data_IF_562235544451
#
_entry.id   IF_562235544451
#
_cell.length_a   1.000
_cell.length_b   1.000
_cell.length_c   1.000
_cell.angle_alpha   90.00
_cell.angle_beta   90.00
_cell.angle_gamma   90.00
#
_symmetry.space_group_name_H-M   'P 1'
#
loop_
_entity.id
_entity.type
_entity.pdbx_description
1 polymer ?
#
# COMPACT_ATOMS: atom_id res chain seq x y z
N UNK A 1 -31.79 -2.25 23.54
CA UNK A 1 -29.98 -2.41 24.00
C UNK A 1 -29.28 -3.10 24.02
N UNK A 2 -28.26 -3.73 23.19
CA UNK A 2 -27.24 -4.93 23.57
C UNK A 2 -26.03 -4.61 24.75
N UNK A 3 -25.52 -5.78 25.39
CA UNK A 3 -24.97 -5.40 26.16
C UNK A 3 -23.46 -5.01 25.46
N UNK A 4 -23.35 -5.08 24.26
CA UNK A 4 -22.20 -4.77 23.17
C UNK A 4 -22.22 -2.98 23.60
N UNK A 5 -23.50 -2.48 23.26
CA UNK A 5 -23.30 -0.91 23.62
C UNK A 5 -23.51 -0.45 24.65
N UNK A 6 -23.32 -0.91 25.95
CA UNK A 6 -22.93 -0.37 26.92
C UNK A 6 -21.72 -0.93 27.66
N UNK A 7 -20.94 -1.57 26.96
CA UNK A 7 -19.47 -1.88 27.09
C UNK A 7 -18.91 -0.87 26.07
N UNK A 8 -19.80 -0.63 25.00
CA UNK A 8 -18.83 0.33 24.06
C UNK A 8 -18.89 1.70 24.93
N UNK A 9 -20.04 2.11 25.68
CA UNK A 9 -20.35 3.49 26.29
C UNK A 9 -19.27 3.51 27.79
N UNK A 10 -19.05 2.28 28.05
CA UNK A 10 -18.17 2.58 29.29
C UNK A 10 -17.00 2.93 28.62
N UNK A 11 -16.21 1.84 28.04
CA UNK A 11 -14.77 2.44 27.49
C UNK A 11 -14.96 3.57 27.10
N UNK A 12 -15.34 4.17 26.15
CA UNK A 12 -15.18 5.45 25.75
C UNK A 12 -15.52 6.53 26.69
N UNK A 13 -16.24 5.87 27.71
CA UNK A 13 -16.23 7.36 29.04
C UNK A 13 -15.28 7.25 29.80
N UNK A 14 -14.34 6.21 29.76
CA UNK A 14 -13.28 5.76 31.05
C UNK A 14 -11.84 6.72 30.07
N UNK A 15 -12.16 6.39 28.51
CA UNK A 15 -10.92 7.48 28.42
C UNK A 15 -11.50 9.17 27.78
N UNK A 16 -12.54 9.23 27.52
CA UNK A 16 -12.97 10.72 27.88
C UNK A 16 -12.31 11.09 29.08
N UNK A 17 -12.60 10.49 30.33
CA UNK A 17 -12.56 10.82 31.68
C UNK A 17 -10.29 10.84 31.51
N UNK A 18 -9.80 10.90 31.08
CA UNK A 18 -8.53 10.53 30.79
C UNK A 18 -8.16 11.56 29.87
N UNK A 19 -8.77 12.16 28.83
CA UNK A 19 -8.49 13.22 27.77
C UNK A 19 -9.62 14.51 28.23
N UNK A 20 -9.13 15.24 29.38
CA UNK A 20 -10.10 16.64 29.76
C UNK A 20 -10.98 16.94 28.43
N UNK A 21 -11.42 16.42 27.71
CA UNK A 21 -12.45 16.81 26.79
C UNK A 21 -14.07 16.73 26.77
N UNK A 22 -14.53 17.30 27.90
CA UNK A 22 -15.98 17.42 27.69
C UNK A 22 -16.15 18.29 26.87
N UNK A 23 -16.49 17.23 25.34
CA UNK A 23 -16.97 18.34 24.54
C UNK A 23 -18.28 17.35 24.13
N UNK A 24 -19.52 18.20 23.70
CA UNK A 24 -20.68 17.70 23.66
C UNK A 24 -21.02 17.06 22.00
N UNK A 25 -20.39 15.81 22.02
CA UNK A 25 -20.95 14.58 21.04
C UNK A 25 -22.31 14.99 21.30
N UNK A 26 -23.11 14.78 20.09
CA UNK A 26 -24.62 14.30 20.10
C UNK A 26 -24.79 12.64 19.90
N UNK A 27 -25.27 12.24 20.33
CA UNK A 27 -25.63 10.70 20.08
C UNK A 27 -25.84 10.41 19.18
N UNK A 28 -26.41 11.14 18.23
CA UNK A 28 -25.82 11.13 16.71
C UNK A 28 -25.01 10.65 16.19
N UNK A 29 -23.78 12.06 16.63
CA UNK A 29 -22.81 11.71 15.91
C UNK A 29 -21.79 10.79 16.57
N UNK A 30 -22.21 10.32 17.46
CA UNK A 30 -21.67 9.32 18.39
C UNK A 30 -22.10 7.47 17.17
N UNK A 31 -22.91 7.67 16.52
CA UNK A 31 -23.97 6.78 15.43
C UNK A 31 -23.10 6.78 14.91
N UNK A 32 -22.84 8.14 14.24
CA UNK A 32 -22.25 8.34 12.86
C UNK A 32 -20.98 7.64 12.55
N UNK A 33 -19.76 7.52 13.54
CA UNK A 33 -18.74 7.62 13.72
C UNK A 33 -18.54 6.21 14.15
N UNK A 34 -19.75 5.45 14.80
CA UNK A 34 -19.75 3.80 14.91
C UNK A 34 -20.04 3.18 13.84
N UNK A 35 -20.60 3.80 12.93
CA UNK A 35 -21.25 3.30 11.36
C UNK A 35 -20.15 3.48 10.71
N UNK A 36 -19.23 4.38 10.59
CA UNK A 36 -18.42 5.05 9.81
C UNK A 36 -16.81 3.71 9.96
N UNK A 37 -16.90 3.63 11.88
CA UNK A 37 -15.99 2.57 12.17
C UNK A 37 -16.43 1.01 11.90
N UNK A 38 -17.40 0.70 11.84
CA UNK A 38 -18.10 -0.63 10.97
C UNK A 38 -18.00 -0.85 9.65
N UNK A 39 -18.10 0.33 8.55
CA UNK A 39 -17.75 0.21 7.48
C UNK A 39 -16.71 -0.30 7.10
N UNK A 40 -15.42 0.91 8.00
CA UNK A 40 -14.10 1.00 8.02
C UNK A 40 -13.81 -0.78 8.30
N UNK A 41 -14.26 -1.23 9.30
CA UNK A 41 -13.85 -2.44 9.41
C UNK A 41 -14.53 -3.74 8.05
N UNK A 42 -15.24 -3.67 7.89
CA UNK A 42 -15.59 -4.40 6.48
C UNK A 42 -14.61 -4.17 5.41
N UNK A 43 -14.00 -2.72 5.17
CA UNK A 43 -13.31 -2.95 4.08
C UNK A 43 -11.86 -3.11 4.39
N UNK A 44 -11.52 -3.57 5.36
CA UNK A 44 -10.09 -3.96 5.69
C UNK A 44 -10.17 -5.66 6.41
N UNK A 45 -11.86 -5.88 6.46
CA UNK A 45 -12.21 -7.54 5.82
C UNK A 45 -11.95 -7.93 5.07
N UNK A 46 -12.60 -7.29 3.85
CA UNK A 46 -12.60 -7.65 2.93
C UNK A 46 -11.20 -7.74 1.84
N UNK A 47 -10.73 -6.79 1.90
CA UNK A 47 -9.36 -6.39 0.98
C UNK A 47 -8.14 -6.70 2.13
N UNK A 48 -7.19 -6.98 1.30
CA UNK A 48 -5.41 -7.18 1.53
C UNK A 48 -4.99 -5.81 2.00
N UNK A 49 -5.13 -5.30 0.32
CA UNK A 49 -3.81 -4.22 0.71
C UNK A 49 -4.48 -2.76 1.75
N UNK A 50 -5.85 -2.90 1.85
CA UNK A 50 -6.31 -1.63 3.11
C UNK A 50 -6.36 0.03 2.39
N UNK A 51 -5.73 -0.09 1.52
CA UNK A 51 -5.35 1.04 0.66
C UNK A 51 -7.02 2.16 0.33
N UNK A 52 -7.97 1.42 0.20
CA UNK A 52 -9.36 1.80 0.42
C UNK A 52 -9.82 2.26 1.59
N UNK A 53 -9.52 1.44 2.64
CA UNK A 53 -9.42 1.73 4.47
C UNK A 53 -9.12 2.87 4.67
N UNK A 54 -8.14 2.99 3.97
CA UNK A 54 -7.08 4.64 4.34
C UNK A 54 -7.73 5.27 3.98
N UNK A 55 -8.54 5.61 2.78
CA UNK A 55 -9.41 6.63 2.72
C UNK A 55 -10.33 7.20 3.53
N UNK A 56 -10.86 6.20 4.58
CA UNK A 56 -11.30 5.98 5.00
C UNK A 56 -11.76 6.89 6.54
N UNK A 57 -9.99 7.18 6.67
CA UNK A 57 -9.17 7.38 8.36
C UNK A 57 -9.57 8.83 8.03
N UNK A 58 -9.75 9.41 9.28
CA UNK A 58 -9.95 10.72 9.67
C UNK A 58 -9.51 10.81 11.12
N UNK A 59 -9.23 12.01 11.51
CA UNK A 59 -8.71 12.07 13.15
C UNK A 59 -9.77 11.30 14.50
N UNK A 60 -11.01 11.87 13.80
CA UNK A 60 -12.05 11.23 15.29
C UNK A 60 -12.02 9.92 14.66
N UNK A 61 -12.28 9.32 13.29
CA UNK A 61 -12.02 7.83 13.56
C UNK A 61 -11.14 6.80 13.86
N UNK A 62 -9.95 7.98 13.55
CA UNK A 62 -8.54 6.77 14.46
C UNK A 62 -8.05 7.10 15.88
N UNK A 63 -9.01 8.44 16.95
CA UNK A 63 -9.32 8.36 17.77
C UNK A 63 -10.43 7.50 18.16
N UNK A 64 -11.15 6.61 18.01
CA UNK A 64 -12.21 5.78 17.86
C UNK A 64 -11.38 4.12 17.98
N UNK A 65 -10.66 4.40 16.96
CA UNK A 65 -9.94 3.17 16.84
C UNK A 65 -8.60 2.82 18.07
N UNK A 66 -8.47 3.67 18.57
CA UNK A 66 -7.44 3.88 19.85
C UNK A 66 -8.12 2.71 20.87
N UNK A 67 -8.88 2.82 21.37
CA UNK A 67 -9.69 2.11 22.60
C UNK A 67 -9.70 0.57 22.04
N UNK A 68 -10.47 0.25 21.01
CA UNK A 68 -11.16 -0.72 19.96
C UNK A 68 -9.88 -1.74 19.74
N UNK A 69 -8.20 -1.10 19.56
CA UNK A 69 -7.41 -1.88 18.59
C UNK A 69 -7.17 -3.08 19.36
N UNK A 70 -6.92 -3.30 20.94
CA UNK A 70 -6.67 -4.36 21.59
C UNK A 70 -7.64 -5.40 21.48
N UNK A 71 -9.31 -4.99 21.42
CA UNK A 71 -10.10 -5.99 21.45
C UNK A 71 -10.39 -6.74 20.25
N UNK A 72 -9.82 -6.50 18.87
CA UNK A 72 -10.10 -7.10 17.61
C UNK A 72 -8.84 -8.28 17.48
N UNK A 73 -9.30 -9.05 16.80
CA UNK A 73 -8.80 -10.33 16.46
C UNK A 73 -7.04 -9.82 15.62
N UNK A 74 -6.16 -10.78 15.49
CA UNK A 74 -4.91 -10.17 15.30
C UNK A 74 -4.77 -10.20 13.43
N UNK A 75 -5.64 -10.97 12.99
CA UNK A 75 -5.67 -10.38 11.55
C UNK A 75 -6.05 -9.20 11.07
N UNK A 76 -7.09 -8.79 12.00
CA UNK A 76 -7.86 -7.13 11.80
C UNK A 76 -6.62 -6.15 12.22
N UNK A 77 -6.28 -6.46 13.30
CA UNK A 77 -5.28 -5.40 13.62
C UNK A 77 -3.90 -5.43 13.03
N UNK A 78 -3.22 -6.47 11.87
CA UNK A 78 -2.50 -6.52 11.28
C UNK A 78 -2.92 -5.52 10.13
N UNK A 79 -4.22 -5.38 9.85
CA UNK A 79 -5.13 -5.27 8.54
C UNK A 79 -4.84 -3.31 8.44
N UNK A 80 -5.57 -3.01 9.95
CA UNK A 80 -5.88 -1.25 10.79
C UNK A 80 -4.46 -0.76 10.44
N UNK A 81 -2.85 -2.09 10.63
CA UNK A 81 -1.83 -1.69 10.75
C UNK A 81 -1.24 -1.06 9.09
N UNK A 82 -1.98 -2.39 8.88
CA UNK A 82 -1.27 -1.96 7.29
C UNK A 82 -2.07 -1.09 6.49
N UNK A 83 -3.32 -0.69 6.92
CA UNK A 83 -4.19 0.58 6.22
C UNK A 83 -3.32 1.94 6.94
N UNK A 84 -2.68 2.00 7.78
CA UNK A 84 -1.91 2.98 8.17
C UNK A 84 -1.03 3.88 7.20
N UNK A 85 -0.26 2.68 6.47
CA UNK A 85 0.98 2.46 5.36
C UNK A 85 0.52 3.59 4.61
N UNK A 86 -0.82 3.96 3.92
CA UNK A 86 -1.40 4.51 2.94
C UNK A 86 -2.37 5.95 3.39
N UNK A 87 -1.88 6.43 4.81
CA UNK A 87 -2.03 7.22 5.24
C UNK A 87 -1.23 8.76 4.75
N UNK A 88 -2.64 9.67 4.05
CA UNK A 88 -2.47 11.09 3.58
C UNK A 88 -1.17 11.48 5.02
N UNK A 89 0.15 12.46 4.56
CA UNK A 89 1.04 13.23 5.42
C UNK A 89 -0.03 13.96 6.17
N UNK A 90 -0.99 14.54 5.94
CA UNK A 90 -1.44 16.11 6.76
C UNK A 90 -2.65 15.17 7.67
N UNK A 91 -2.97 13.41 7.03
CA UNK A 91 -3.87 12.85 8.06
C UNK A 91 -2.79 12.14 9.44
N UNK A 92 -1.77 12.18 8.70
CA UNK A 92 -0.71 11.11 9.80
C UNK A 92 0.04 11.73 10.94
N UNK A 93 0.14 13.63 10.44
CA UNK A 93 0.85 14.63 11.32
C UNK A 93 -0.32 15.22 12.41
N UNK A 94 -1.25 14.86 11.78
CA UNK A 94 -2.49 15.82 12.39
C UNK A 94 -3.09 14.28 13.93
N UNK A 95 -2.87 13.41 13.39
CA UNK A 95 -3.49 12.19 13.82
C UNK A 95 -2.31 11.87 15.10
N UNK A 96 -1.06 11.95 14.98
CA UNK A 96 -0.14 11.61 15.11
C UNK A 96 -0.07 10.64 16.61
N UNK A 97 -0.07 10.92 17.75
CA UNK A 97 -0.39 11.43 18.91
C UNK A 97 -1.27 9.95 19.27
N UNK A 98 -2.57 9.72 18.65
CA UNK A 98 -3.06 8.54 18.38
C UNK A 98 -2.60 7.36 17.71
N UNK A 99 -1.87 7.51 16.92
CA UNK A 99 -1.45 6.66 15.66
C UNK A 99 -0.76 6.24 16.43
N UNK A 100 0.45 6.48 17.16
CA UNK A 100 1.53 6.47 18.47
C UNK A 100 0.92 5.74 19.66
N UNK A 101 -0.67 5.84 19.93
CA UNK A 101 -0.81 5.19 21.04
C UNK A 101 -1.15 3.65 20.52
N UNK A 102 -1.62 3.60 19.22
CA UNK A 102 -2.14 2.15 18.88
C UNK A 102 -0.69 1.52 18.41
N UNK A 103 0.64 2.29 18.31
CA UNK A 103 1.45 1.25 18.13
C UNK A 103 2.10 1.05 19.20
N UNK A 104 1.94 1.37 20.44
CA UNK A 104 2.15 1.26 21.92
C UNK A 104 1.40 -0.10 22.13
N UNK A 105 0.30 -0.26 22.09
CA UNK A 105 -0.57 -1.37 21.60
C UNK A 105 0.41 -2.62 21.17
N UNK A 106 0.43 -2.28 19.43
CA UNK A 106 0.77 -3.23 18.63
C UNK A 106 2.67 -3.89 18.90
N UNK A 107 2.91 -2.78 20.12
CA UNK A 107 4.31 -3.20 19.94
C UNK A 107 4.44 -4.65 21.08
N UNK A 108 3.03 -4.57 21.97
CA UNK A 108 3.32 -5.19 23.26
C UNK A 108 2.10 -6.41 23.27
N UNK A 109 2.06 -6.73 21.80
CA UNK A 109 1.28 -7.38 21.43
C UNK A 109 1.76 -9.46 21.41
N UNK A 110 0.63 -10.45 22.16
CA UNK A 110 1.07 -11.57 21.80
C UNK A 110 1.47 -12.28 20.41
N UNK A 111 0.77 -11.43 19.16
CA UNK A 111 1.20 -12.28 18.38
C UNK A 111 2.53 -11.02 17.47
N UNK A 112 3.46 -11.77 16.75
CA UNK A 112 4.28 -11.41 16.33
C UNK A 112 4.28 -10.86 15.13
N UNK A 113 3.17 -10.47 14.59
CA UNK A 113 3.17 -10.18 12.87
C UNK A 113 2.33 -8.90 13.34
N UNK A 114 1.44 -8.61 14.59
CA UNK A 114 1.08 -7.69 14.93
C UNK A 114 2.27 -6.52 15.30
N UNK A 115 3.36 -7.26 16.33
CA UNK A 115 4.61 -6.67 17.13
C UNK A 115 5.11 -6.14 15.66
N UNK A 116 5.71 -6.94 14.62
CA UNK A 116 6.44 -6.40 13.65
C UNK A 116 5.85 -5.61 12.71
N UNK A 117 4.59 -5.13 12.43
CA UNK A 117 3.92 -3.99 11.27
C UNK A 117 4.05 -2.93 12.60
N UNK A 118 3.65 -2.83 14.35
CA UNK A 118 4.25 -2.13 14.31
C UNK A 118 5.39 -1.30 14.85
N UNK A 119 6.31 -2.34 14.92
CA UNK A 119 7.74 -1.53 14.62
C UNK A 119 7.84 -1.01 13.47
N UNK A 120 7.45 -1.23 12.52
CA UNK A 120 7.67 -0.99 10.90
C UNK A 120 6.91 0.41 10.97
N UNK A 121 5.97 0.55 11.37
CA UNK A 121 5.22 1.80 11.59
C UNK A 121 5.80 3.08 11.93
N UNK A 122 6.64 2.82 13.32
CA UNK A 122 7.07 3.79 13.97
C UNK A 122 7.58 4.70 12.89
N UNK A 123 8.74 4.29 12.49
CA UNK A 123 9.42 5.23 11.88
C UNK A 123 8.76 6.14 10.60
N UNK A 124 7.77 5.42 10.03
CA UNK A 124 6.88 6.30 9.07
C UNK A 124 5.84 6.99 9.52
N UNK A 125 4.95 6.91 10.98
CA UNK A 125 4.50 7.75 11.61
C UNK A 125 5.39 8.99 11.99
N UNK A 126 6.53 8.76 12.65
CA UNK A 126 6.90 9.72 13.23
C UNK A 126 7.91 10.57 11.90
N UNK A 127 8.38 10.20 11.04
CA UNK A 127 9.25 11.11 9.88
C UNK A 127 8.76 10.86 8.27
N UNK A 128 7.77 9.88 8.13
CA UNK A 128 6.78 9.51 6.96
C UNK A 128 7.84 8.87 6.23
N UNK A 129 9.50 8.24 6.71
CA UNK A 129 9.55 6.91 6.04
C UNK A 129 9.92 5.72 6.49
N UNK A 130 9.74 4.66 6.00
CA UNK A 130 10.00 3.00 6.71
C UNK A 130 12.03 3.31 6.85
N UNK A 131 12.00 2.32 8.23
CA UNK A 131 13.26 2.11 8.27
C UNK A 131 13.20 1.01 8.39
N UNK A 132 13.93 -0.20 7.65
CA UNK A 132 14.03 -1.68 7.60
C UNK A 132 15.19 -1.86 8.94
N UNK A 133 16.50 -0.77 9.17
CA UNK A 133 17.69 -1.55 9.98
C UNK A 133 17.32 -1.28 11.53
N UNK A 134 15.93 -0.81 11.67
CA UNK A 134 15.80 -1.11 13.07
C UNK A 134 14.76 -2.57 13.82
N UNK A 135 14.48 -2.47 12.76
CA UNK A 135 13.24 -3.57 13.00
C UNK A 135 13.57 -5.19 12.95
N UNK A 136 14.42 -5.24 12.10
CA UNK A 136 14.99 -7.45 12.34
C UNK A 136 16.31 -6.99 11.79
N UNK A 137 17.24 -6.65 12.51
CA UNK A 137 18.72 -6.84 12.22
C UNK A 137 18.86 -8.04 12.36
N UNK A 138 18.21 -9.17 13.27
CA UNK A 138 18.79 -10.26 13.76
C UNK A 138 17.96 -11.13 12.48
N UNK A 139 16.63 -11.39 12.13
CA UNK A 139 16.27 -12.18 11.32
C UNK A 139 16.72 -11.88 10.09
N UNK A 140 17.04 -10.77 9.72
CA UNK A 140 18.15 -10.51 8.54
C UNK A 140 19.48 -11.38 8.47
N UNK A 141 20.10 -11.02 9.45
CA UNK A 141 21.49 -11.53 9.71
C UNK A 141 21.19 -12.87 9.84
N UNK A 142 20.28 -13.84 10.28
CA UNK A 142 19.86 -15.47 10.67
C UNK A 142 19.57 -15.60 8.90
N UNK A 143 18.42 -15.13 8.06
CA UNK A 143 18.78 -15.38 6.29
C UNK A 143 19.75 -15.08 5.86
N UNK A 144 20.50 -13.71 6.23
CA UNK A 144 21.70 -14.17 5.27
C UNK A 144 22.45 -15.12 5.71
N UNK A 145 22.93 -15.33 6.91
CA UNK A 145 23.39 -16.48 7.22
C UNK A 145 23.11 -17.83 6.51
N UNK A 146 22.37 -18.09 6.76
CA UNK A 146 20.94 -19.36 5.99
C UNK A 146 21.68 -19.21 4.33
N UNK A 147 21.42 -18.09 3.91
CA UNK A 147 21.84 -17.96 2.70
C UNK A 147 23.22 -18.16 1.97
N UNK A 148 24.37 -17.84 3.18
CA UNK A 148 25.67 -17.89 2.62
C UNK A 148 26.06 -19.42 3.11
N UNK A 149 25.57 -20.11 4.04
CA UNK A 149 25.81 -21.34 4.61
C UNK A 149 25.55 -22.47 3.30
N UNK A 150 24.26 -21.93 2.63
CA UNK A 150 23.54 -22.86 1.65
C UNK A 150 23.71 -22.19 0.32
N UNK A 151 24.84 -21.70 0.07
CA UNK A 151 25.27 -21.14 -1.53
C UNK A 151 25.72 -22.80 -1.96
N UNK A 152 25.05 -23.78 -2.21
CA UNK A 152 25.36 -24.92 -2.85
C UNK A 152 25.02 -24.61 -4.06
N UNK A 153 25.32 -24.73 -5.66
CA UNK A 153 25.43 -24.92 -6.84
C UNK A 153 24.05 -24.96 -7.51
N UNK A 154 22.91 -25.03 -6.00
CA UNK A 154 21.77 -25.68 -6.84
C UNK A 154 20.51 -24.42 -6.80
N UNK A 155 20.96 -23.51 -5.68
CA UNK A 155 20.50 -22.22 -5.62
C UNK A 155 20.63 -21.34 -6.59
N UNK A 156 20.03 -21.16 -7.83
CA UNK A 156 19.79 -20.04 -8.78
C UNK A 156 19.75 -18.91 -8.43
N UNK A 157 20.95 -17.86 -8.39
CA UNK A 157 20.83 -16.86 -8.17
C UNK A 157 19.72 -16.22 -9.09
N UNK A 158 18.89 -15.76 -7.99
CA UNK A 158 17.61 -14.95 -8.45
C UNK A 158 18.18 -13.96 -9.27
N UNK A 159 18.06 -13.67 -10.71
CA UNK A 159 18.80 -12.39 -11.12
C UNK A 159 18.15 -11.25 -10.62
N UNK A 160 19.03 -10.22 -10.40
CA UNK A 160 18.47 -8.68 -9.81
C UNK A 160 17.12 -8.42 -11.26
N UNK A 161 16.22 -7.57 -10.14
CA UNK A 161 14.89 -7.13 -10.39
C UNK A 161 14.97 -6.69 -11.69
N UNK A 162 15.74 -5.90 -12.16
CA UNK A 162 16.36 -5.42 -13.58
C UNK A 162 16.52 -6.58 -14.50
N UNK A 163 16.96 -7.94 -14.68
CA UNK A 163 16.76 -8.93 -15.09
C UNK A 163 15.59 -9.55 -15.77
N UNK A 164 14.26 -8.98 -14.81
CA UNK A 164 13.30 -9.76 -15.04
C UNK A 164 12.46 -8.56 -15.77
N UNK A 165 12.61 -7.22 -15.71
CA UNK A 165 11.88 -6.43 -16.37
C UNK A 165 12.88 -6.07 -17.50
N UNK A 166 14.33 -6.23 -18.15
CA UNK A 166 14.77 -6.13 -19.20
C UNK A 166 13.93 -7.03 -20.34
N UNK A 167 13.16 -6.75 -21.15
CA UNK A 167 12.97 -7.24 -22.59
C UNK A 167 13.84 -8.09 -22.79
N UNK A 168 14.78 -9.46 -23.05
CA UNK A 168 15.55 -10.00 -23.24
C UNK A 168 15.15 -9.94 -24.64
N UNK A 169 15.81 -9.28 -25.85
CA UNK A 169 15.13 -9.41 -27.24
C UNK A 169 16.21 -10.77 -28.04
N UNK A 170 15.27 -11.68 -26.98
CA UNK A 170 15.19 -12.78 -27.78
C UNK A 170 15.17 -12.29 -29.50
N UNK A 171 16.20 -12.40 -30.11
CA UNK A 171 16.82 -12.37 -31.70
C UNK A 171 15.59 -13.62 -32.22
N UNK A 172 14.63 -12.28 -32.95
CA UNK A 172 13.90 -12.56 -33.78
C UNK A 172 14.47 -12.91 -35.27
N UNK A 173 15.12 -14.07 -35.03
CA UNK A 173 15.71 -14.84 -35.74
C UNK A 173 14.99 -16.21 -35.90
N UNK A 174 15.23 -16.48 -37.14
CA UNK A 174 13.98 -17.64 -36.85
C UNK A 174 14.60 -19.19 -36.79
N UNK A 175 13.96 -19.56 -35.88
CA UNK A 175 13.69 -21.16 -35.99
C UNK A 175 12.58 -21.75 -35.05
N UNK A 176 10.95 -22.04 -35.76
CA UNK A 176 10.62 -22.64 -34.76
C UNK A 176 11.03 -23.69 -33.85
N UNK A 177 11.47 -24.13 -33.17
CA UNK A 177 11.86 -25.18 -32.11
C UNK A 177 10.56 -25.28 -30.97
N UNK A 178 9.55 -26.18 -31.55
CA UNK A 178 9.08 -27.22 -29.83
C UNK A 178 9.31 -27.47 -29.28
N UNK A 179 9.06 -26.78 -27.72
CA UNK A 179 8.83 -27.16 -26.34
C UNK A 179 8.06 -26.52 -25.94
N UNK A 180 6.90 -26.72 -25.78
CA UNK A 180 5.65 -26.16 -24.65
C UNK A 180 6.11 -25.78 -23.39
N UNK A 181 5.72 -24.64 -22.80
CA UNK A 181 5.41 -24.36 -21.34
C UNK A 181 4.22 -23.18 -22.05
N UNK A 182 3.27 -23.58 -22.41
CA UNK A 182 2.23 -22.84 -21.71
C UNK A 182 2.22 -22.60 -20.28
N UNK A 183 2.69 -21.94 -19.94
CA UNK A 183 2.23 -20.91 -18.41
C UNK A 183 1.35 -20.27 -18.49
N UNK A 184 0.01 -20.46 -18.51
CA UNK A 184 -1.17 -19.85 -18.55
C UNK A 184 -1.38 -19.57 -17.02
N UNK A 185 -0.28 -18.24 -16.67
CA UNK A 185 -0.38 -17.46 -15.24
C UNK A 185 -1.15 -16.43 -15.64
N UNK A 186 -1.98 -15.61 -15.13
CA UNK A 186 -2.70 -14.51 -14.99
C UNK A 186 -1.99 -13.72 -15.73
N UNK A 187 -0.33 -13.34 -15.51
CA UNK A 187 0.04 -12.51 -16.10
C UNK A 187 0.92 -12.37 -17.09
N UNK A 188 0.79 -13.63 -18.02
CA UNK A 188 0.36 -13.64 -19.12
C UNK A 188 -0.34 -12.70 -20.22
N UNK A 189 -1.39 -12.36 -19.71
CA UNK A 189 -2.18 -11.41 -20.18
C UNK A 189 -1.92 -10.22 -20.19
N UNK A 190 -1.02 -9.76 -19.53
CA UNK A 190 -0.16 -8.22 -19.37
C UNK A 190 0.99 -8.01 -20.06
N UNK A 191 1.28 -8.88 -20.37
CA UNK A 191 2.83 -8.79 -21.33
C UNK A 191 1.82 -8.10 -22.43
N UNK A 192 2.83 -6.87 -22.69
CA UNK A 192 2.28 -5.99 -23.89
C UNK A 192 2.99 -6.94 -25.57
N UNK A 193 1.65 -6.97 -26.16
CA UNK A 193 1.36 -7.60 -27.23
C UNK A 193 2.02 -6.50 -28.56
N UNK A 194 2.37 -5.64 -28.17
CA UNK A 194 2.56 -4.83 -29.17
C UNK A 194 4.20 -4.09 -29.07
N UNK A 195 5.00 -4.13 -29.65
CA UNK A 195 6.17 -3.55 -29.49
C UNK A 195 6.36 -1.99 -29.38
N UNK A 196 6.65 -1.19 -28.06
CA UNK A 196 6.06 -0.15 -27.76
C UNK A 196 6.96 0.76 -28.46
N UNK A 197 8.03 0.34 -28.98
CA UNK A 197 9.05 0.95 -29.96
C UNK A 197 8.31 1.75 -31.24
N UNK A 198 7.55 0.29 -31.69
CA UNK A 198 7.16 0.68 -32.91
C UNK A 198 5.58 1.07 -32.99
N UNK A 199 4.90 1.31 -31.72
CA UNK A 199 3.89 2.78 -31.33
C UNK A 199 4.63 3.60 -31.46
N UNK A 200 6.23 4.07 -30.60
CA UNK A 200 6.75 5.07 -30.82
C UNK A 200 7.23 5.63 -32.40
N UNK A 201 7.59 4.66 -33.06
CA UNK A 201 7.61 5.22 -33.91
C UNK A 201 6.73 5.44 -35.19
N UNK A 202 5.42 4.59 -34.96
CA UNK A 202 4.13 5.23 -35.57
C UNK A 202 3.59 6.44 -35.10
N UNK A 203 4.10 7.24 -34.17
CA UNK A 203 3.75 8.60 -33.30
C UNK A 203 4.34 9.42 -34.24
N UNK A 204 5.84 9.25 -33.83
CA UNK A 204 6.91 9.94 -34.43
C UNK A 204 6.53 10.46 -35.86
N UNK A 205 6.57 9.55 -36.35
CA UNK A 205 6.36 9.60 -37.84
C UNK A 205 4.38 10.43 -38.41
N UNK A 206 3.80 10.41 -37.29
CA UNK A 206 2.56 11.13 -37.70
C UNK A 206 2.45 12.33 -36.93
N UNK A 207 3.77 12.58 -36.23
CA UNK A 207 4.17 13.97 -35.58
C UNK A 207 4.80 14.53 -36.67
N UNK A 208 6.04 14.27 -37.40
CA UNK A 208 6.58 14.84 -38.59
C UNK A 208 6.02 14.75 -39.43
N UNK A 209 5.00 13.98 -40.13
CA UNK A 209 3.72 14.15 -41.38
C UNK A 209 3.11 15.47 -41.02
N UNK A 210 2.42 15.66 -39.79
CA UNK A 210 1.98 16.63 -39.40
C UNK A 210 2.64 17.87 -39.46
N UNK A 211 3.57 18.16 -39.32
CA UNK A 211 4.58 19.30 -39.01
C UNK A 211 4.81 19.55 -40.50
N UNK A 212 5.20 18.79 -41.38
CA UNK A 212 5.51 18.55 -42.70
C UNK A 212 4.54 19.46 -43.49
N UNK A 213 3.02 19.01 -43.57
CA UNK A 213 1.41 19.76 -43.97
C UNK A 213 1.06 20.94 -43.53
N UNK A 214 1.78 21.12 -42.03
CA UNK A 214 1.53 22.31 -41.50
C UNK A 214 2.58 23.52 -42.32
N UNK A 215 3.70 23.09 -42.66
CA UNK A 215 4.48 24.25 -43.22
C UNK A 215 4.15 24.39 -44.66
N UNK A 216 3.92 23.32 -45.60
CA UNK A 216 3.61 23.56 -46.60
C UNK A 216 2.41 24.00 -46.87
N UNK A 217 1.43 24.26 -46.15
CA UNK A 217 0.01 24.94 -46.21
C UNK A 217 0.51 26.17 -45.77
N UNK A 218 1.32 26.50 -45.02
CA UNK A 218 2.20 28.00 -44.47
C UNK A 218 3.03 28.95 -46.09
N UNK A 219 3.72 27.89 -46.59
CA UNK A 219 4.65 28.39 -47.76
C UNK A 219 3.22 28.79 -48.93
N UNK A 220 2.58 27.70 -49.06
CA UNK A 220 1.65 28.28 -50.16
C UNK A 220 0.37 29.55 -50.05
N UNK A 221 0.34 29.88 -48.74
CA UNK A 221 -0.75 31.25 -48.32
C UNK A 221 0.14 32.63 -48.42
N UNK A 222 1.90 32.26 -49.14
CA UNK A 222 2.97 33.46 -48.49
C UNK A 222 3.14 33.92 -50.16
N UNK A 223 2.47 33.02 -51.15
CA UNK A 223 2.67 32.94 -52.67
C UNK A 223 1.51 33.70 -53.73
N UNK A 224 0.42 34.09 -52.69
CA UNK A 224 -1.03 34.52 -53.29
C UNK A 224 -0.73 36.26 -52.82
N UNK A 225 -0.12 36.91 -52.59
CA UNK A 225 -0.05 38.23 -52.96
C UNK A 225 0.89 38.44 -53.93
#
# INVERSE_FOLDING_TARGET
MTEKEQNVKAVVSEIASRRGVADMTTDESLRQLSDQYVEYLKLIKDNWSSCHASKMLNVELVQYIVPRFRQLSAPLRVRILTSFFYLKDTLRVEAQDNLMEVLGFAETDANEWVRKMGQLLRPFILNGMIDLRLIDTETAFRIITFLDEHKDSTYYEKEGLDSVHICSVKESDGSVASNGIQNDDEYTQYYPRVNFDKLGDTILKRAVNRRDAYAQRRSLSITEI
#
